data_IF_544577790788
#
_entry.id   IF_544577790788
#
_cell.length_a   1.000
_cell.length_b   1.000
_cell.length_c   1.000
_cell.angle_alpha   90.00
_cell.angle_beta   90.00
_cell.angle_gamma   90.00
#
_symmetry.space_group_name_H-M   'P 1'
#
loop_
_entity.id
_entity.type
_entity.pdbx_description
1 polymer ?
#
# COMPACT_ATOMS: atom_id res chain seq x y z
N UNK A 1 9.87 17.87 -19.01
CA UNK A 1 9.86 16.65 -19.32
C UNK A 1 10.49 16.43 -17.43
N UNK A 2 9.52 15.57 -16.41
CA UNK A 2 9.70 15.00 -15.05
C UNK A 2 11.02 14.19 -15.66
N UNK A 3 12.31 14.06 -14.58
CA UNK A 3 12.95 12.77 -14.56
C UNK A 3 12.23 11.78 -13.41
N UNK A 4 12.55 10.72 -14.67
CA UNK A 4 12.69 9.47 -14.12
C UNK A 4 12.62 9.04 -12.30
N UNK A 5 11.75 9.13 -12.00
CA UNK A 5 12.02 8.79 -10.16
C UNK A 5 12.31 7.36 -10.21
N UNK A 6 14.00 7.67 -9.71
CA UNK A 6 14.45 6.37 -8.91
C UNK A 6 13.85 5.90 -8.19
N UNK A 7 14.57 4.40 -8.45
CA UNK A 7 13.78 2.97 -7.72
C UNK A 7 14.24 3.47 -6.33
N UNK A 8 13.00 3.04 -5.60
CA UNK A 8 13.20 3.32 -3.78
C UNK A 8 14.51 2.60 -2.99
N UNK A 9 14.89 1.06 -3.84
CA UNK A 9 16.30 0.40 -3.36
C UNK A 9 17.58 1.27 -3.68
N UNK A 10 17.92 2.59 -4.37
CA UNK A 10 18.76 3.12 -4.43
C UNK A 10 18.80 4.14 -3.19
N UNK A 11 17.58 3.83 -2.43
CA UNK A 11 17.81 5.32 -1.20
C UNK A 11 18.59 4.59 0.15
N UNK A 12 19.36 5.04 0.61
CA UNK A 12 19.97 5.06 1.63
C UNK A 12 18.94 3.87 2.57
N UNK A 13 18.08 5.09 3.36
CA UNK A 13 17.32 4.66 4.48
C UNK A 13 16.64 3.06 3.89
N UNK A 14 15.67 3.50 2.71
CA UNK A 14 15.37 2.17 2.41
C UNK A 14 15.89 0.98 1.80
N UNK A 15 16.71 0.83 1.80
CA UNK A 15 17.86 -0.53 1.61
C UNK A 15 18.04 -0.76 3.20
N UNK A 16 18.32 0.09 4.46
CA UNK A 16 18.73 -0.15 5.31
C UNK A 16 17.28 -1.01 5.98
N UNK A 17 16.23 -0.85 5.87
CA UNK A 17 14.91 -1.63 6.12
C UNK A 17 14.60 -2.92 5.67
N UNK A 18 14.89 -2.57 4.49
CA UNK A 18 15.55 -3.93 3.30
C UNK A 18 15.67 -4.78 4.17
N UNK A 19 17.01 -4.47 4.24
CA UNK A 19 18.19 -5.58 5.13
C UNK A 19 17.18 -6.12 6.05
N UNK A 20 16.57 -5.34 7.01
CA UNK A 20 15.95 -5.69 8.25
C UNK A 20 15.17 -6.85 8.21
N UNK A 21 13.87 -6.54 7.17
CA UNK A 21 12.97 -7.29 6.65
C UNK A 21 13.30 -8.09 6.35
N UNK A 22 13.49 -9.46 6.68
CA UNK A 22 14.26 -10.33 6.39
C UNK A 22 13.62 -11.49 7.38
N UNK A 23 12.82 -13.02 7.04
CA UNK A 23 12.73 -13.75 8.01
C UNK A 23 13.90 -13.97 8.98
N UNK A 24 15.51 -14.13 8.93
CA UNK A 24 16.51 -14.80 9.81
C UNK A 24 16.35 -13.82 10.64
N UNK A 25 16.27 -12.28 10.70
CA UNK A 25 15.75 -11.37 11.62
C UNK A 25 14.73 -11.06 12.61
N UNK A 26 13.58 -12.16 12.64
CA UNK A 26 12.64 -12.10 12.85
C UNK A 26 11.85 -10.71 12.94
N UNK A 27 11.50 -9.61 12.29
CA UNK A 27 11.19 -8.38 12.25
C UNK A 27 9.96 -8.27 13.20
N UNK A 28 10.06 -7.68 13.76
CA UNK A 28 8.50 -6.74 14.74
C UNK A 28 8.28 -6.14 13.77
N UNK A 29 6.28 -6.29 13.57
CA UNK A 29 5.87 -5.24 12.95
C UNK A 29 5.85 -3.85 12.36
N UNK A 30 6.74 -2.93 13.33
CA UNK A 30 7.09 -2.01 13.04
C UNK A 30 7.95 -1.53 12.01
N UNK A 31 9.09 -2.11 12.08
CA UNK A 31 9.87 -2.76 10.84
C UNK A 31 9.56 -2.89 9.50
N UNK A 32 8.15 -3.50 9.28
CA UNK A 32 7.58 -3.36 8.64
C UNK A 32 6.76 -1.77 8.12
N UNK A 33 5.99 -1.83 8.71
CA UNK A 33 5.32 -0.27 8.65
C UNK A 33 6.21 0.71 8.33
N UNK A 34 7.65 0.81 8.75
CA UNK A 34 8.46 1.94 8.45
C UNK A 34 9.10 1.92 7.48
N UNK A 35 9.43 0.41 6.66
CA UNK A 35 9.53 0.16 5.29
C UNK A 35 8.51 0.70 4.26
N UNK A 36 7.02 0.29 4.74
CA UNK A 36 6.15 1.06 3.81
C UNK A 36 6.10 2.48 3.83
N UNK A 37 6.09 2.88 4.85
CA UNK A 37 6.41 4.71 5.53
C UNK A 37 7.30 5.17 4.42
N UNK A 38 8.85 4.73 4.42
CA UNK A 38 9.80 5.00 3.49
C UNK A 38 9.66 5.02 2.16
N UNK A 39 8.80 4.09 1.53
CA UNK A 39 8.70 4.01 0.43
C UNK A 39 7.68 4.85 -0.17
N UNK A 40 7.07 4.78 0.93
CA UNK A 40 5.40 5.08 0.43
C UNK A 40 5.65 6.78 0.57
N UNK A 41 6.61 7.31 1.25
CA UNK A 41 7.09 8.59 1.47
C UNK A 41 7.95 9.08 -0.08
N UNK A 42 8.53 8.20 -0.81
CA UNK A 42 9.66 8.84 -1.80
C UNK A 42 8.28 8.79 -3.36
N UNK A 43 7.48 8.17 -3.34
CA UNK A 43 6.45 8.28 -4.32
C UNK A 43 5.29 9.11 -4.19
N UNK A 44 4.86 9.49 -2.79
CA UNK A 44 4.06 10.35 -2.49
C UNK A 44 4.51 11.24 -1.34
N UNK A 45 5.36 12.60 -1.86
CA UNK A 45 6.39 13.08 -0.79
C UNK A 45 4.82 14.92 -1.26
N UNK A 46 5.30 15.30 0.45
CA UNK A 46 4.79 16.52 0.95
C UNK A 46 4.84 17.61 -0.11
N UNK A 47 5.54 17.53 -0.83
CA UNK A 47 5.78 19.16 -1.71
C UNK A 47 4.35 18.74 -2.84
N UNK A 48 3.71 17.82 -3.05
CA UNK A 48 3.00 17.14 -3.99
C UNK A 48 1.90 16.93 -3.28
N UNK A 49 1.67 17.63 -1.91
CA UNK A 49 0.10 18.05 -1.85
C UNK A 49 -0.12 16.66 -1.03
N UNK A 50 0.87 15.66 -0.65
CA UNK A 50 0.64 14.18 0.02
C UNK A 50 1.00 14.18 1.11
N UNK A 51 0.05 13.13 2.04
CA UNK A 51 0.72 12.93 3.31
C UNK A 51 0.79 11.60 4.21
N UNK A 52 1.93 10.91 4.35
CA UNK A 52 1.83 9.77 5.07
C UNK A 52 1.57 9.75 6.24
N UNK A 53 0.58 8.90 6.78
CA UNK A 53 0.08 8.85 8.68
C UNK A 53 0.31 7.12 8.46
N UNK A 54 0.60 6.89 10.19
CA UNK A 54 0.87 5.80 10.86
C UNK A 54 -0.02 5.61 11.36
N UNK A 55 -0.47 4.20 11.41
CA UNK A 55 -1.74 3.65 12.26
C UNK A 55 -3.16 4.68 12.26
N UNK A 56 -3.38 5.09 11.12
CA UNK A 56 -4.06 5.66 10.42
C UNK A 56 -5.59 5.64 10.44
N UNK A 57 -6.21 6.14 11.32
CA UNK A 57 -8.02 5.99 11.46
C UNK A 57 -8.55 5.90 10.29
N UNK A 58 -9.18 5.05 10.10
CA UNK A 58 -9.86 4.83 8.89
C UNK A 58 -11.60 5.17 9.06
N UNK A 59 -11.86 5.48 10.50
CA UNK A 59 -12.94 5.37 10.46
C UNK A 59 -13.61 6.03 12.30
N UNK A 60 -13.08 7.66 12.58
CA UNK A 60 -13.44 7.48 14.08
C UNK A 60 -14.86 7.69 14.48
N UNK A 61 -15.39 7.33 15.66
CA UNK A 61 -14.65 7.34 16.95
C UNK A 61 -13.50 5.56 17.28
N UNK A 62 -13.77 5.01 16.75
CA UNK A 62 -13.24 3.57 16.68
C UNK A 62 -11.86 3.04 16.17
N UNK A 63 -11.72 2.11 16.77
CA UNK A 63 -10.43 1.02 16.30
C UNK A 63 -10.05 0.49 15.24
N UNK A 64 -10.63 1.73 14.17
CA UNK A 64 -10.65 0.61 12.84
C UNK A 64 -8.79 1.29 12.10
N UNK A 65 -7.62 1.33 12.57
CA UNK A 65 -6.70 1.92 11.88
C UNK A 65 -5.99 0.95 11.28
N UNK A 66 -5.16 1.45 10.02
CA UNK A 66 -4.78 0.67 8.68
C UNK A 66 -3.45 1.26 9.47
N UNK A 67 -2.14 0.27 8.86
CA UNK A 67 -1.10 0.49 9.26
C UNK A 67 -0.11 1.67 8.84
N UNK A 68 0.02 1.77 7.85
CA UNK A 68 -0.07 3.30 7.30
C UNK A 68 -1.36 3.65 5.69
N UNK A 69 -1.05 4.79 5.45
CA UNK A 69 -1.99 5.40 4.82
C UNK A 69 -1.58 6.95 4.02
N UNK A 70 -2.35 6.29 2.85
CA UNK A 70 -1.44 8.35 1.85
C UNK A 70 -2.54 8.64 2.00
N UNK A 71 -2.72 10.32 2.49
CA UNK A 71 -3.68 11.30 2.46
C UNK A 71 -2.78 12.17 1.45
N UNK A 72 -4.10 12.90 0.23
CA UNK A 72 -4.34 13.98 0.03
C UNK A 72 -4.53 14.75 0.31
N UNK A 73 -3.99 16.23 -0.47
CA UNK A 73 -4.95 17.44 -0.49
C UNK A 73 -5.37 17.77 -1.61
N UNK A 74 -6.84 18.05 -1.42
CA UNK A 74 -7.56 18.33 -2.72
C UNK A 74 -8.42 19.45 -2.41
N UNK A 75 -8.91 20.61 -3.26
CA UNK A 75 -9.86 21.56 -3.26
C UNK A 75 -10.87 20.87 -2.25
N UNK A 76 -11.43 20.55 -2.34
CA UNK A 76 -12.36 19.82 -1.49
C UNK A 76 -12.17 18.90 -0.23
N UNK A 77 -10.88 18.78 -0.05
CA UNK A 77 -10.67 18.52 0.97
C UNK A 77 -9.72 17.54 1.51
N UNK A 78 -8.77 16.95 2.46
CA UNK A 78 -8.18 15.24 2.55
C UNK A 78 -8.91 14.51 2.38
N UNK A 79 -8.49 13.34 1.90
CA UNK A 79 -8.72 12.46 1.27
C UNK A 79 -7.58 10.85 1.35
N UNK A 80 -8.16 9.59 2.46
CA UNK A 80 -7.30 8.73 1.79
C UNK A 80 -7.24 8.27 0.25
N UNK A 81 -6.03 7.87 -0.54
CA UNK A 81 -6.06 7.16 -1.29
C UNK A 81 -5.24 6.03 -1.52
N UNK A 82 -4.49 6.03 -0.69
CA UNK A 82 -3.73 4.41 -0.59
C UNK A 82 -4.18 4.09 1.16
N UNK A 83 -4.44 2.57 1.30
CA UNK A 83 -4.01 1.83 2.95
C UNK A 83 -3.48 0.80 2.29
N UNK A 84 -2.20 0.61 3.54
CA UNK A 84 -1.34 -0.26 3.46
C UNK A 84 -1.90 -1.13 4.91
N UNK A 85 -2.41 -2.60 5.02
CA UNK A 85 -2.27 -3.84 6.25
C UNK A 85 -1.04 -4.42 5.34
N UNK A 86 -0.63 -4.34 6.96
CA UNK A 86 1.00 -5.02 6.50
C UNK A 86 1.17 -6.01 8.21
N UNK A 87 1.56 -7.10 7.82
CA UNK A 87 1.58 -8.04 9.38
C UNK A 87 3.53 -8.38 9.48
N UNK A 88 3.61 -8.92 10.39
CA UNK A 88 4.89 -9.51 10.55
C UNK A 88 4.89 -10.99 10.01
N UNK A 89 6.17 -11.87 9.62
CA UNK A 89 6.11 -12.88 8.62
C UNK A 89 5.31 -13.97 9.79
N UNK A 90 5.04 -15.24 9.21
CA UNK A 90 4.43 -16.00 9.71
C UNK A 90 5.59 -16.86 10.50
N UNK A 91 4.84 -17.39 11.96
CA UNK A 91 5.93 -18.58 12.37
C UNK A 91 6.82 -19.10 11.65
N UNK A 92 6.21 -20.04 10.49
CA UNK A 92 7.05 -20.75 9.93
C UNK A 92 6.89 -19.97 7.94
N UNK A 93 8.48 -19.99 8.15
CA UNK A 93 8.94 -19.11 6.99
C UNK A 93 10.00 -20.13 6.04
N UNK A 94 9.74 -21.31 6.23
CA UNK A 94 9.82 -22.22 4.94
C UNK A 94 9.55 -21.85 3.74
N UNK A 95 10.82 -22.09 2.82
CA UNK A 95 10.38 -22.42 1.53
C UNK A 95 9.59 -22.20 0.93
N UNK A 96 8.63 -21.38 -0.14
CA UNK A 96 7.16 -21.33 -0.36
C UNK A 96 6.43 -20.98 0.91
N UNK A 97 6.63 -20.58 2.06
CA UNK A 97 5.31 -20.63 3.38
C UNK A 97 4.47 -19.70 2.64
N UNK A 98 4.73 -18.66 1.77
CA UNK A 98 4.05 -17.66 0.93
C UNK A 98 2.71 -18.49 0.35
N UNK A 99 2.93 -19.93 -0.34
CA UNK A 99 1.98 -20.01 -1.24
C UNK A 99 0.94 -20.82 -0.22
N UNK A 100 1.31 -20.93 0.93
CA UNK A 100 0.31 -21.21 1.91
C UNK A 100 -0.29 -20.78 3.30
N UNK A 101 0.13 -19.68 2.90
CA UNK A 101 -0.26 -18.38 3.92
C UNK A 101 -1.90 -18.26 3.50
N UNK A 102 -2.77 -18.00 4.36
CA UNK A 102 -3.77 -17.70 4.47
C UNK A 102 -4.05 -15.96 4.13
N UNK A 103 -3.73 -15.87 2.91
CA UNK A 103 -3.95 -14.22 2.13
C UNK A 103 -5.23 -13.44 2.46
N UNK A 104 -5.85 -14.29 1.96
CA UNK A 104 -7.55 -13.71 2.55
C UNK A 104 -8.03 -13.13 3.74
N UNK A 105 -7.12 -13.78 4.72
CA UNK A 105 -7.39 -13.36 6.36
C UNK A 105 -7.12 -11.47 6.34
N UNK A 106 -5.91 -11.44 5.13
CA UNK A 106 -5.34 -9.78 5.49
C UNK A 106 -6.00 -8.94 4.24
N UNK A 107 -6.53 -9.45 3.38
CA UNK A 107 -6.89 -9.11 2.11
C UNK A 107 -8.63 -8.56 2.83
N UNK A 108 -9.27 -9.58 3.65
CA UNK A 108 -10.46 -9.11 4.31
C UNK A 108 -10.22 -8.16 4.86
N UNK A 109 -9.23 -8.10 5.90
CA UNK A 109 -8.83 -6.55 6.72
C UNK A 109 -9.04 -5.29 6.14
N UNK A 110 -8.32 -5.31 4.72
CA UNK A 110 -7.89 -4.35 4.14
C UNK A 110 -9.24 -4.02 3.32
N UNK A 111 -10.04 -5.21 2.57
CA UNK A 111 -11.12 -4.77 1.93
C UNK A 111 -12.04 -3.56 2.94
N UNK A 112 -12.24 -4.52 4.24
CA UNK A 112 -13.14 -3.50 5.32
C UNK A 112 -12.81 -2.48 5.50
N UNK A 113 -11.69 -2.29 5.49
CA UNK A 113 -11.09 -0.71 5.95
C UNK A 113 -11.24 0.44 4.37
N UNK A 114 -10.94 -0.48 3.34
CA UNK A 114 -11.05 0.37 1.85
C UNK A 114 -12.64 0.71 2.07
N UNK A 115 -13.53 -0.10 2.26
CA UNK A 115 -15.32 0.17 2.04
C UNK A 115 -15.58 0.86 2.81
N UNK A 116 -14.92 1.16 4.43
CA UNK A 116 -14.74 2.35 5.29
C UNK A 116 -14.62 4.16 4.97
N UNK A 117 -13.55 3.59 4.47
CA UNK A 117 -13.15 4.96 3.94
C UNK A 117 -13.76 6.41 3.51
N UNK A 118 -14.67 6.29 2.83
CA UNK A 118 -15.75 7.43 2.17
C UNK A 118 -16.27 7.54 2.91
N UNK A 119 -16.90 6.55 3.94
CA UNK A 119 -17.63 7.67 5.02
C UNK A 119 -17.29 8.39 5.85
N UNK A 120 -16.02 8.74 5.94
CA UNK A 120 -15.20 9.44 6.91
C UNK A 120 -14.67 10.44 5.75
N UNK A 121 -14.28 10.05 4.71
CA UNK A 121 -13.00 10.99 4.13
C UNK A 121 -13.56 11.27 2.63
N UNK A 122 -14.98 11.10 2.50
CA UNK A 122 -15.54 11.49 1.47
C UNK A 122 -15.22 10.73 -0.18
N UNK A 123 -16.30 10.98 -1.17
CA UNK A 123 -15.97 9.96 -2.29
C UNK A 123 -14.68 9.97 -2.72
N UNK A 124 -13.65 9.02 -2.47
CA UNK A 124 -12.48 8.60 -3.48
C UNK A 124 -13.28 7.74 -4.36
N UNK A 125 -12.99 8.12 -5.20
CA UNK A 125 -13.37 7.54 -6.63
C UNK A 125 -12.77 5.85 -7.19
N UNK A 126 -11.51 6.10 -6.62
CA UNK A 126 -10.41 4.96 -6.92
C UNK A 126 -9.51 5.09 -5.36
N UNK A 127 -9.84 4.05 -4.81
CA UNK A 127 -8.77 3.85 -3.73
C UNK A 127 -8.00 2.33 -4.12
N UNK A 128 -6.66 2.81 -3.51
CA UNK A 128 -5.50 1.21 -3.67
C UNK A 128 -5.38 1.15 -2.51
N UNK A 129 -4.66 -0.37 -2.36
CA UNK A 129 -4.65 -1.26 -1.24
C UNK A 129 -2.83 -1.99 -1.43
N UNK A 130 -2.48 -1.90 -0.52
CA UNK A 130 -1.07 -2.49 0.13
C UNK A 130 -1.58 -3.53 1.22
N UNK A 131 -1.25 -5.01 0.62
CA UNK A 131 -1.42 -6.53 1.44
C UNK A 131 0.04 -6.74 1.72
N UNK A 132 1.30 -6.63 2.85
CA UNK A 132 2.50 -6.70 3.01
C UNK A 132 2.31 -7.66 4.32
N UNK A 133 3.13 -9.17 3.78
CA UNK A 133 2.99 -9.97 5.06
C UNK A 133 4.67 -10.14 4.77
N UNK A 134 5.56 -9.61 5.77
CA UNK A 134 6.92 -9.95 5.72
C UNK A 134 8.07 -9.09 4.63
N UNK A 135 8.05 -9.77 3.53
CA UNK A 135 8.81 -9.42 2.80
C UNK A 135 8.06 -9.56 1.52
N UNK A 136 6.94 -10.14 1.24
CA UNK A 136 5.81 -10.26 0.45
C UNK A 136 4.71 -9.36 0.62
N UNK A 137 4.49 -9.27 -1.27
CA UNK A 137 3.39 -7.76 -1.57
C UNK A 137 2.20 -8.11 -2.46
N UNK A 138 1.16 -7.58 -2.34
CA UNK A 138 -0.20 -7.26 -2.99
C UNK A 138 -0.57 -6.28 -3.21
N UNK A 139 -0.94 -5.65 -4.53
CA UNK A 139 -1.48 -4.43 -4.77
C UNK A 139 -2.97 -4.93 -5.38
N UNK A 140 -3.59 -3.67 -4.72
CA UNK A 140 -4.89 -3.91 -5.03
C UNK A 140 -5.37 -2.37 -5.38
N UNK A 141 -7.00 -2.28 -6.34
CA UNK A 141 -7.41 -1.18 -6.60
C UNK A 141 -9.04 -1.62 -6.46
N UNK A 142 -9.62 -0.76 -5.66
CA UNK A 142 -11.19 -0.54 -5.65
C UNK A 142 -11.54 0.66 -6.05
N UNK A 143 -12.49 0.76 -7.10
CA UNK A 143 -13.15 1.81 -7.65
C UNK A 143 -14.41 1.98 -7.32
N UNK A 144 -14.70 2.98 -6.90
CA UNK A 144 -16.63 2.95 -6.19
C UNK A 144 -17.50 3.09 -7.03
N UNK A 145 -17.32 3.54 -8.69
CA UNK A 145 -18.05 3.89 -9.96
C UNK A 145 -18.50 2.59 -10.41
N UNK A 146 -17.39 1.55 -10.68
CA UNK A 146 -17.16 0.10 -11.38
C UNK A 146 -17.91 -0.77 -9.98
N UNK A 147 -17.58 -0.70 -8.62
CA UNK A 147 -17.35 -2.15 -8.01
C UNK A 147 -18.19 -1.18 -6.80
N UNK A 148 -19.99 -1.79 -7.10
CA UNK A 148 -20.68 -1.28 -6.00
C UNK A 148 -20.65 -2.69 -4.63
N UNK A 149 -19.88 -3.49 -5.00
CA UNK A 149 -19.70 -4.46 -4.38
C UNK A 149 -18.38 -4.11 -3.23
N UNK A 150 -17.51 -3.32 -3.43
CA UNK A 150 -16.30 -2.91 -3.28
C UNK A 150 -15.52 -4.17 -2.80
N UNK A 151 -15.13 -4.96 -4.04
CA UNK A 151 -14.46 -6.18 -4.06
C UNK A 151 -12.87 -5.73 -4.43
N UNK A 152 -11.90 -6.38 -3.55
CA UNK A 152 -10.59 -5.99 -3.72
C UNK A 152 -10.38 -6.54 -5.36
N UNK A 153 -9.69 -5.52 -6.06
CA UNK A 153 -9.64 -5.87 -7.65
C UNK A 153 -8.12 -6.05 -7.53
N UNK A 154 -7.08 -7.09 -8.45
CA UNK A 154 -5.72 -7.09 -8.06
C UNK A 154 -5.52 -5.90 -9.12
N UNK A 155 -4.15 -4.73 -8.95
CA UNK A 155 -3.52 -4.06 -9.58
C UNK A 155 -3.16 -4.02 -11.00
N UNK A 156 -3.54 -3.57 -12.36
CA UNK A 156 -3.76 -4.35 -13.78
C UNK A 156 -2.49 -4.17 -14.41
N UNK A 157 -1.09 -3.42 -13.75
CA UNK A 157 0.03 -3.90 -14.19
C UNK A 157 0.87 -4.87 -14.78
N UNK A 158 1.03 -5.39 -16.02
CA UNK A 158 1.81 -6.59 -16.08
C UNK A 158 0.49 -8.29 -16.86
N UNK A 159 -0.05 -8.75 -16.32
CA UNK A 159 -0.86 -9.59 -15.67
C UNK A 159 -1.65 -10.29 -14.85
N UNK A 160 -1.74 -11.54 -14.79
CA UNK A 160 -2.04 -11.96 -13.38
C UNK A 160 -1.55 -11.66 -12.29
N UNK A 161 -1.79 -10.41 -11.79
CA UNK A 161 -1.11 -10.22 -10.21
C UNK A 161 -0.30 -11.17 -9.58
N UNK A 162 0.87 -11.34 -9.60
CA UNK A 162 2.00 -12.27 -8.76
C UNK A 162 1.89 -11.70 -7.70
N UNK A 163 2.31 -12.39 -6.49
CA UNK A 163 3.15 -12.16 -5.43
C UNK A 163 4.09 -11.32 -5.27
N UNK A 164 4.67 -10.59 -4.95
CA UNK A 164 5.68 -10.15 -5.16
C UNK A 164 6.95 -9.88 -4.10
N UNK A 165 7.98 -9.83 -4.05
CA UNK A 165 9.00 -9.40 -2.93
C UNK A 165 9.72 -8.16 -2.80
N UNK A 166 9.57 -7.89 -2.23
CA UNK A 166 10.54 -6.22 -1.87
C UNK A 166 12.15 -6.45 -2.28
N UNK A 167 12.40 -7.24 -1.87
CA UNK A 167 13.51 -7.95 -2.52
C UNK A 167 14.03 -8.34 -4.01
N UNK A 168 13.19 -9.26 -4.75
CA UNK A 168 13.34 -9.22 -6.34
C UNK A 168 13.03 -8.85 -6.96
N UNK A 169 11.52 -8.08 -6.32
CA UNK A 169 10.83 -7.84 -7.18
C UNK A 169 10.58 -6.02 -7.33
N UNK A 170 11.59 -5.52 -7.01
CA UNK A 170 11.34 -3.69 -6.97
C UNK A 170 11.37 -3.32 -7.88
N UNK A 171 11.54 -3.39 -9.10
CA UNK A 171 11.75 -2.39 -10.44
C UNK A 171 9.97 -3.01 -10.81
N UNK A 172 9.33 -4.31 -10.05
CA UNK A 172 7.88 -4.48 -10.90
C UNK A 172 7.18 -3.26 -9.64
N UNK A 173 7.41 -3.01 -8.01
CA UNK A 173 6.84 -2.54 -7.16
C UNK A 173 6.96 -0.96 -7.41
N UNK A 174 8.25 -0.67 -8.16
CA UNK A 174 8.22 0.23 -8.62
C UNK A 174 7.31 1.17 -9.83
N UNK A 175 7.10 0.46 -10.94
CA UNK A 175 6.33 0.32 -11.70
C UNK A 175 5.12 0.52 -11.30
N UNK A 176 4.75 -0.48 -10.74
CA UNK A 176 2.66 -0.20 -9.54
C UNK A 176 3.21 0.99 -9.23
N UNK A 177 3.85 1.24 -8.26
CA UNK A 177 3.93 2.62 -7.43
C UNK A 177 3.99 3.86 -8.45
N UNK A 178 4.85 3.62 -9.18
CA UNK A 178 4.50 4.95 -10.19
C UNK A 178 3.10 5.11 -11.31
N UNK A 179 2.57 4.32 -11.48
CA UNK A 179 1.09 4.48 -11.94
C UNK A 179 0.49 4.61 -10.74
N UNK A 180 0.22 3.97 -9.78
CA UNK A 180 -0.57 4.72 -8.74
C UNK A 180 -0.62 6.10 -8.30
N UNK A 181 1.02 7.03 -8.46
CA UNK A 181 0.99 7.89 -8.26
C UNK A 181 0.58 8.72 -9.31
N UNK A 182 0.96 8.05 -10.31
CA UNK A 182 0.05 9.28 -11.59
C UNK A 182 -1.43 9.19 -11.51
N UNK A 183 -1.86 8.22 -11.33
CA UNK A 183 -3.33 7.87 -11.27
C UNK A 183 -3.83 8.91 -10.31
N UNK A 184 -3.51 8.94 -8.74
CA UNK A 184 -3.65 9.74 -8.21
C UNK A 184 -3.57 11.04 -8.73
N UNK A 185 -2.38 11.40 -9.81
CA UNK A 185 -1.89 12.92 -9.45
C UNK A 185 -3.07 13.77 -10.50
N UNK A 186 -2.92 12.85 -11.72
CA UNK A 186 -4.24 13.28 -13.08
C UNK A 186 -5.62 13.29 -12.81
N UNK A 187 -6.00 12.74 -11.68
CA UNK A 187 -7.42 12.80 -11.51
C UNK A 187 -8.16 11.92 -12.31
N UNK A 188 -7.12 11.09 -12.82
CA UNK A 188 -7.88 9.99 -13.84
C UNK A 188 -9.07 9.25 -12.56
N UNK A 189 -8.69 9.20 -11.07
CA UNK A 189 -9.73 9.33 -10.29
C UNK A 189 -10.97 10.13 -10.15
N UNK A 190 -11.60 10.52 -11.16
CA UNK A 190 -12.29 11.43 -11.45
C UNK A 190 -13.80 11.46 -10.59
N UNK A 191 -14.02 11.83 -9.07
CA UNK A 191 -14.72 12.19 -8.65
C UNK A 191 -16.05 12.01 -8.48
#
# INVERSE_FOLDING_TARGET
MAQPQAGYWTLPIIASYLSEVNPANNPYQERIDHLWSNILNHYFPLRDGFGTEREALVKPPRRFATNVAITNVRPLGMHKVVLVEAKTFPRNTDIGWFSVYPWADVESILQSFMKKAPDTFGNVQTMYGIVAVGDRVRFYTMNSQNNTGGILTPFPVGGPQPLLSVHTDAHSIHAILTAISLEIRTGWNTY
#
